data_IF_178249723471
#
_entry.id   IF_178249723471
#
_cell.length_a   1.000
_cell.length_b   1.000
_cell.length_c   1.000
_cell.angle_alpha   90.00
_cell.angle_beta   90.00
_cell.angle_gamma   90.00
#
_symmetry.space_group_name_H-M   'P 1'
#
loop_
_entity.id
_entity.type
_entity.pdbx_description
1 polymer ?
#
# COMPACT_ATOMS: atom_id res chain seq x y z
N UNK A 1 -11.61 -27.34 45.39
CA UNK A 1 -11.93 -27.77 44.48
C UNK A 1 -10.95 -26.75 43.30
N UNK A 2 -10.30 -27.95 42.17
CA UNK A 2 -9.44 -26.88 41.28
C UNK A 2 -10.22 -27.97 39.54
N UNK A 3 -10.83 -26.17 39.47
CA UNK A 3 -10.87 -26.58 38.00
C UNK A 3 -10.06 -26.25 37.07
N UNK A 4 -8.86 -26.82 36.42
CA UNK A 4 -7.96 -27.38 35.72
C UNK A 4 -8.76 -27.07 34.03
N UNK A 5 -9.01 -26.27 33.33
CA UNK A 5 -9.84 -25.97 32.56
C UNK A 5 -7.99 -26.02 31.66
N UNK A 6 -8.36 -27.25 30.69
CA UNK A 6 -7.08 -27.56 30.16
C UNK A 6 -7.27 -26.30 28.80
N UNK A 7 -6.27 -25.15 28.86
CA UNK A 7 -6.34 -24.38 27.41
C UNK A 7 -5.17 -25.05 26.69
N UNK A 8 -6.09 -25.78 25.79
CA UNK A 8 -5.30 -25.90 24.18
C UNK A 8 -4.62 -24.52 23.96
N UNK A 9 -2.94 -24.48 24.59
CA UNK A 9 -2.19 -23.54 24.07
C UNK A 9 -1.90 -23.87 22.65
N UNK A 10 -2.83 -22.60 21.50
CA UNK A 10 -2.23 -22.96 20.28
C UNK A 10 -0.91 -22.22 20.35
N UNK A 11 0.40 -22.89 19.75
CA UNK A 11 1.60 -22.06 20.11
C UNK A 11 1.73 -21.25 18.53
N UNK A 12 1.67 -19.84 18.86
CA UNK A 12 1.33 -19.05 17.93
C UNK A 12 3.06 -18.51 17.78
N UNK A 13 3.72 -18.21 17.01
CA UNK A 13 5.57 -17.83 16.89
C UNK A 13 5.31 -16.07 16.11
N UNK A 14 5.56 -15.40 16.19
CA UNK A 14 5.72 -14.20 15.73
C UNK A 14 6.68 -14.28 15.18
N UNK A 15 6.74 -13.41 13.92
CA UNK A 15 7.56 -13.73 12.48
C UNK A 15 7.26 -11.85 12.12
N UNK A 16 7.07 -11.09 12.52
CA UNK A 16 7.55 -9.84 12.32
C UNK A 16 8.71 -9.26 11.92
N UNK A 17 8.76 -8.64 11.01
CA UNK A 17 10.25 -7.60 10.67
C UNK A 17 9.63 -6.72 10.27
N UNK A 18 10.85 -5.55 11.11
CA UNK A 18 10.58 -4.43 11.00
C UNK A 18 11.12 -3.40 9.63
N UNK A 19 9.96 -2.74 8.74
CA UNK A 19 10.58 -2.48 7.54
C UNK A 19 10.31 -1.01 7.91
N UNK A 20 10.80 -0.24 6.47
CA UNK A 20 10.75 1.31 6.43
C UNK A 20 10.05 1.36 4.93
N UNK A 21 8.95 2.13 5.02
CA UNK A 21 8.25 1.89 3.91
C UNK A 21 8.30 3.61 3.27
N UNK A 22 8.79 3.96 2.25
CA UNK A 22 8.79 5.32 1.23
C UNK A 22 7.35 5.55 1.80
N UNK A 23 6.91 6.96 2.00
CA UNK A 23 5.90 7.89 1.76
C UNK A 23 5.40 7.93 0.55
N UNK A 24 5.35 7.00 -0.50
CA UNK A 24 4.37 7.49 -1.37
C UNK A 24 2.91 6.39 -1.69
N UNK A 25 1.61 6.97 -2.14
CA UNK A 25 0.70 5.72 -2.42
C UNK A 25 0.53 4.59 -2.80
N UNK A 26 1.70 4.40 -4.20
CA UNK A 26 2.41 3.21 -4.84
C UNK A 26 3.08 2.46 -3.83
N UNK A 27 4.21 2.93 -3.42
CA UNK A 27 4.90 2.29 -2.51
C UNK A 27 4.41 1.28 -1.15
N UNK A 28 3.38 2.14 -0.63
CA UNK A 28 2.82 1.96 0.43
C UNK A 28 1.68 0.81 0.28
N UNK A 29 0.74 1.01 -1.43
CA UNK A 29 -0.39 -0.47 -1.62
C UNK A 29 0.73 -1.43 -2.04
N UNK A 30 2.19 -1.45 -2.77
CA UNK A 30 2.90 -2.36 -3.06
C UNK A 30 3.27 -3.32 -1.58
N UNK A 31 3.81 -2.62 -0.69
CA UNK A 31 3.90 -3.26 0.42
C UNK A 31 2.84 -3.90 1.19
N UNK A 32 1.56 -3.00 1.09
CA UNK A 32 0.42 -4.24 1.58
C UNK A 32 0.07 -4.90 0.47
N UNK A 33 0.16 -5.38 -0.57
CA UNK A 33 0.84 -6.72 -1.52
C UNK A 33 1.95 -7.64 -1.27
N UNK A 34 2.50 -7.20 -0.10
CA UNK A 34 3.74 -8.33 0.33
C UNK A 34 3.87 -8.71 1.10
N UNK A 35 2.31 -8.04 2.17
CA UNK A 35 2.26 -8.46 3.03
C UNK A 35 0.87 -9.48 2.97
N UNK A 36 0.03 -9.15 1.98
CA UNK A 36 -0.51 -10.43 1.54
C UNK A 36 -0.27 -11.53 1.35
N UNK A 37 0.81 -11.48 0.44
CA UNK A 37 1.28 -12.70 -0.39
C UNK A 37 2.38 -13.10 1.02
N UNK A 38 2.73 -12.55 1.68
CA UNK A 38 3.05 -13.22 3.23
C UNK A 38 2.72 -14.18 3.38
N UNK A 39 1.30 -14.04 3.70
CA UNK A 39 0.27 -14.59 4.35
C UNK A 39 0.09 -15.64 3.35
N UNK A 40 -0.38 -15.51 2.45
CA UNK A 40 -1.21 -16.80 1.38
C UNK A 40 -0.28 -17.32 0.56
N UNK A 41 1.02 -17.14 0.88
CA UNK A 41 2.37 -17.61 0.79
C UNK A 41 2.12 -17.45 -1.57
N UNK A 42 2.28 -16.28 -1.91
CA UNK A 42 2.08 -16.06 -3.75
C UNK A 42 3.34 -15.49 -3.39
N UNK A 43 3.85 -14.72 -2.97
CA UNK A 43 5.48 -14.20 -3.20
C UNK A 43 6.16 -14.81 -4.18
N UNK A 44 5.83 -16.39 -4.68
CA UNK A 44 6.74 -16.89 -5.62
C UNK A 44 6.31 -17.18 -7.21
N UNK A 45 5.46 -16.41 -7.20
CA UNK A 45 4.98 -15.46 -8.38
C UNK A 45 5.86 -14.36 -8.88
N UNK A 46 6.83 -14.48 -9.99
CA UNK A 46 6.94 -13.77 -10.82
C UNK A 46 6.50 -12.40 -11.16
N UNK A 47 5.05 -12.79 -11.34
CA UNK A 47 4.91 -11.78 -11.94
C UNK A 47 3.85 -10.53 -10.92
N UNK A 48 3.83 -11.54 -9.93
CA UNK A 48 3.45 -11.09 -8.35
C UNK A 48 4.27 -10.24 -7.39
N UNK A 49 5.65 -10.60 -7.78
CA UNK A 49 7.18 -10.00 -7.44
C UNK A 49 7.37 -8.78 -7.50
N UNK A 50 6.97 -8.23 -8.93
CA UNK A 50 7.40 -6.84 -9.35
C UNK A 50 6.17 -5.82 -8.20
N UNK A 51 4.90 -6.35 -8.17
CA UNK A 51 4.13 -5.56 -7.52
C UNK A 51 4.47 -5.27 -6.30
N UNK A 52 5.12 -6.37 -5.20
CA UNK A 52 5.84 -6.44 -4.10
C UNK A 52 6.99 -5.62 -3.93
N UNK A 53 7.89 -5.20 -4.80
CA UNK A 53 9.04 -4.57 -4.72
C UNK A 53 8.99 -2.66 -4.32
N UNK A 54 8.35 -2.38 -3.23
CA UNK A 54 8.04 -1.41 -2.67
C UNK A 54 9.18 -0.50 -2.83
N UNK A 55 10.39 -0.64 -2.67
CA UNK A 55 11.40 0.38 -2.49
C UNK A 55 11.54 0.87 -4.08
N UNK A 56 11.46 -0.08 -5.27
CA UNK A 56 11.85 0.70 -6.06
C UNK A 56 10.65 0.94 -7.30
N UNK A 57 9.44 1.55 -6.24
CA UNK A 57 7.85 2.12 -6.78
C UNK A 57 7.80 3.01 -7.73
N UNK A 58 9.00 3.27 -8.25
CA UNK A 58 9.24 4.86 -9.21
C UNK A 58 9.09 3.39 -10.74
N UNK A 59 9.85 1.95 -10.64
CA UNK A 59 9.35 1.34 -12.24
C UNK A 59 8.01 1.15 -12.35
N UNK A 60 6.95 1.08 -11.42
CA UNK A 60 5.70 1.07 -12.32
C UNK A 60 5.21 2.15 -13.26
N UNK A 61 4.83 1.54 -14.28
CA UNK A 61 4.34 2.24 -15.34
C UNK A 61 2.32 3.01 -14.92
N UNK A 62 2.28 3.89 -15.33
CA UNK A 62 1.01 4.27 -14.77
C UNK A 62 -0.43 3.10 -15.04
N UNK A 63 -0.11 2.05 -16.48
CA UNK A 63 -0.73 0.95 -16.45
C UNK A 63 -0.49 -0.20 -15.56
N UNK A 64 0.41 -0.43 -15.21
CA UNK A 64 0.92 -1.13 -13.53
C UNK A 64 0.41 -0.93 -12.82
N UNK A 65 0.39 0.65 -12.62
CA UNK A 65 0.18 0.84 -10.83
C UNK A 65 -1.66 0.74 -11.15
N UNK A 66 -2.66 1.10 -12.09
CA UNK A 66 -4.11 0.68 -12.32
C UNK A 66 -4.13 -0.73 -11.28
N UNK A 67 -3.10 -1.63 -12.76
CA UNK A 67 -3.51 -3.29 -12.26
C UNK A 67 -3.22 -3.79 -10.31
N UNK A 68 -1.78 -3.26 -10.21
CA UNK A 68 -2.04 -3.05 -8.98
C UNK A 68 -3.40 -2.62 -7.68
N UNK A 69 -3.67 -1.62 -8.41
CA UNK A 69 -4.77 -0.94 -7.73
C UNK A 69 -6.18 -2.22 -7.85
N UNK A 70 -6.30 -2.67 -9.17
CA UNK A 70 -7.41 -4.04 -9.34
C UNK A 70 -7.30 -4.96 -8.51
N UNK A 71 -5.65 -5.49 -8.09
CA UNK A 71 -5.12 -5.94 -7.51
C UNK A 71 -5.69 -5.89 -5.85
N UNK A 72 -4.75 -4.82 -5.15
CA UNK A 72 -5.00 -4.78 -4.07
C UNK A 72 -7.34 -4.95 -4.07
N UNK A 73 -7.94 -4.13 -4.83
CA UNK A 73 -9.10 -4.61 -4.95
C UNK A 73 -9.97 -5.67 -4.19
N UNK A 74 -9.30 -6.84 -5.01
CA UNK A 74 -9.64 -8.28 -5.13
C UNK A 74 -9.41 -9.32 -3.96
N UNK A 75 -7.96 -8.35 -3.32
CA UNK A 75 -7.31 -9.18 -2.01
C UNK A 75 -7.93 -8.68 -0.80
N UNK A 76 -8.82 -8.01 -0.89
CA UNK A 76 -10.35 -7.06 0.13
C UNK A 76 -9.74 -8.48 1.87
N UNK A 77 -9.46 -7.57 2.53
CA UNK A 77 -8.83 -7.74 3.91
C UNK A 77 -9.08 -9.19 4.54
N UNK A 78 -9.80 -10.26 4.06
CA UNK A 78 -10.28 -11.41 4.77
C UNK A 78 -8.97 -12.45 5.27
N UNK A 79 -8.03 -11.59 4.70
CA UNK A 79 -7.12 -12.81 5.40
C UNK A 79 -6.13 -11.86 6.32
N UNK A 80 -6.41 -10.40 7.06
CA UNK A 80 -6.00 -10.48 7.92
C UNK A 80 -6.99 -9.87 9.24
N UNK A 81 -6.58 -10.05 10.20
CA UNK A 81 -7.73 -9.97 11.43
C UNK A 81 -7.29 -8.99 11.85
N UNK A 82 -8.42 -7.66 12.12
CA UNK A 82 -7.97 -6.69 13.21
C UNK A 82 -8.34 -6.88 14.17
N UNK A 83 -7.08 -6.84 14.86
CA UNK A 83 -6.68 -7.13 16.57
C UNK A 83 -5.79 -6.22 17.23
N UNK A 84 -5.73 -5.39 17.91
CA UNK A 84 -4.83 -3.87 18.29
C UNK A 84 -3.93 -4.98 19.45
N UNK A 85 -4.67 -5.66 20.20
CA UNK A 85 -3.80 -6.75 21.08
C UNK A 85 -3.30 -7.47 20.92
N UNK A 86 -3.01 -8.15 19.50
CA UNK A 86 -2.13 -8.38 18.56
C UNK A 86 -0.97 -8.47 17.95
N UNK A 87 -1.27 -6.83 18.80
CA UNK A 87 -0.28 -5.78 18.01
C UNK A 87 0.33 -5.01 18.86
N UNK A 88 1.34 -5.77 19.69
CA UNK A 88 2.18 -5.65 20.66
C UNK A 88 3.37 -4.09 20.38
N UNK A 89 4.52 -5.08 19.41
CA UNK A 89 5.11 -3.98 19.22
C UNK A 89 5.06 -2.78 17.21
N UNK A 90 4.14 -3.73 16.34
CA UNK A 90 4.24 -2.97 15.54
C UNK A 90 2.60 -2.64 15.60
N UNK A 91 2.18 -1.85 14.70
CA UNK A 91 1.10 -1.37 14.18
C UNK A 91 0.30 -2.21 13.11
N UNK A 92 1.38 -3.63 12.34
CA UNK A 92 0.89 -4.82 12.05
C UNK A 92 1.88 -5.89 12.67
N UNK A 93 1.44 -7.02 12.55
CA UNK A 93 2.07 -8.51 13.39
C UNK A 93 1.98 -9.32 13.15
N UNK A 94 2.61 -10.09 12.08
CA UNK A 94 3.18 -11.15 11.49
C UNK A 94 3.17 -12.79 12.54
N UNK A 95 2.43 -13.95 12.36
CA UNK A 95 2.52 -14.75 13.35
C UNK A 95 2.42 -16.08 12.04
N UNK A 96 2.99 -17.16 12.41
CA UNK A 96 3.13 -18.57 12.15
C UNK A 96 2.50 -19.49 13.37
N UNK A 97 1.43 -20.33 12.86
CA UNK A 97 0.55 -20.62 13.91
C UNK A 97 1.94 -22.74 13.50
N UNK A 98 2.45 -22.49 14.42
CA UNK A 98 3.10 -23.95 14.94
C UNK A 98 2.03 -25.10 15.24
N UNK A 99 1.80 -26.30 14.58
CA UNK A 99 1.13 -27.36 14.74
C UNK A 99 1.93 -28.25 15.43
N UNK A 100 2.24 -27.91 16.55
CA UNK A 100 3.31 -28.76 17.50
C UNK A 100 2.27 -29.80 18.98
N UNK A 101 1.12 -29.43 19.03
CA UNK A 101 0.73 -30.32 19.43
C UNK A 101 -0.51 -31.33 18.63
N UNK A 102 -0.50 -32.17 18.33
CA UNK A 102 -1.03 -33.50 17.57
C UNK A 102 -2.29 -33.60 17.22
N UNK A 103 -3.11 -32.88 17.83
CA UNK A 103 -5.08 -33.06 17.66
C UNK A 103 -5.63 -31.41 17.65
N UNK A 104 -5.18 -30.35 16.92
CA UNK A 104 -5.74 -29.11 16.74
C UNK A 104 -5.97 -28.28 15.72
N UNK A 105 -7.11 -28.03 14.59
CA UNK A 105 -8.01 -28.20 13.53
C UNK A 105 -7.02 -28.07 12.54
N UNK A 106 -7.70 -28.37 10.97
CA UNK A 106 -7.45 -28.11 9.97
C UNK A 106 -6.85 -27.10 9.46
N UNK A 107 -5.69 -26.87 8.78
CA UNK A 107 -5.52 -25.57 8.61
C UNK A 107 -6.20 -25.07 7.80
N UNK A 108 -6.86 -23.88 8.46
CA UNK A 108 -7.13 -23.48 7.43
C UNK A 108 -7.28 -23.13 5.94
N UNK A 109 -8.07 -23.85 5.17
CA UNK A 109 -7.53 -23.74 3.40
C UNK A 109 -8.25 -22.69 2.74
N UNK A 110 -7.69 -21.52 2.29
CA UNK A 110 -8.75 -20.50 1.43
C UNK A 110 -8.24 -20.79 0.05
N UNK A 111 -10.08 -20.85 -0.66
CA UNK A 111 -9.39 -20.62 -2.29
C UNK A 111 -9.19 -19.37 -2.67
N UNK A 112 -8.33 -19.32 -3.25
CA UNK A 112 -7.68 -17.92 -4.12
C UNK A 112 -8.01 -17.91 -5.62
N UNK A 113 -8.39 -17.75 -6.47
CA UNK A 113 -8.24 -17.92 -7.97
C UNK A 113 -8.48 -19.09 -7.86
N UNK A 114 -9.26 -20.42 -7.25
CA UNK A 114 -9.91 -21.34 -7.50
C UNK A 114 -8.66 -22.28 -7.17
N UNK A 115 -8.22 -21.90 -6.32
CA UNK A 115 -6.38 -23.18 -5.56
C UNK A 115 -6.67 -22.75 -4.30
N UNK A 116 -6.64 -23.36 -3.75
CA UNK A 116 -6.88 -24.42 -1.93
C UNK A 116 -4.73 -23.69 -1.59
N UNK A 117 -5.29 -22.65 -0.64
CA UNK A 117 -3.98 -22.48 0.12
C UNK A 117 -3.97 -22.64 1.45
N UNK A 118 -3.23 -23.23 2.17
CA UNK A 118 -3.01 -23.92 3.40
C UNK A 118 -2.51 -22.38 3.90
N UNK A 119 -3.16 -22.15 5.04
CA UNK A 119 -2.51 -20.57 5.82
C UNK A 119 -2.36 -21.30 6.83
N UNK A 120 -0.82 -20.86 7.26
CA UNK A 120 -0.33 -21.45 8.31
C UNK A 120 0.58 -20.27 8.49
N UNK A 121 0.05 -19.00 8.56
CA UNK A 121 0.69 -17.20 8.94
C UNK A 121 -0.70 -16.75 8.46
N UNK A 122 -0.94 -15.79 9.60
CA UNK A 122 -1.63 -14.81 9.81
C UNK A 122 -1.28 -13.57 10.06
N UNK A 123 -1.88 -12.42 9.67
CA UNK A 123 -1.56 -11.18 10.27
C UNK A 123 -2.62 -10.46 11.00
N UNK A 124 -2.25 -9.74 11.86
CA UNK A 124 -3.24 -8.62 12.94
C UNK A 124 -2.72 -7.36 12.20
N UNK A 125 -3.40 -6.38 12.76
CA UNK A 125 -3.67 -5.02 11.76
C UNK A 125 -3.85 -4.01 13.14
N UNK A 126 -3.90 -3.08 13.44
CA UNK A 126 -4.30 -1.97 14.02
C UNK A 126 -4.83 -0.97 12.72
N UNK A 127 -6.02 -0.41 12.96
CA UNK A 127 -6.95 0.09 11.63
C UNK A 127 -5.84 1.63 11.45
N UNK A 128 -5.22 2.08 12.13
CA UNK A 128 -4.24 2.86 11.59
C UNK A 128 -3.11 2.74 10.67
N UNK A 129 -2.48 1.60 10.51
CA UNK A 129 -1.95 0.54 9.66
C UNK A 129 -2.88 0.32 8.16
N UNK A 130 -3.98 -0.28 7.99
CA UNK A 130 -4.69 -0.62 7.31
C UNK A 130 -5.01 0.81 6.33
N UNK A 131 -5.83 1.66 7.19
CA UNK A 131 -5.59 3.10 6.53
C UNK A 131 -4.80 3.88 6.20
N UNK A 132 -3.19 3.62 7.00
CA UNK A 132 -2.13 4.26 6.40
C UNK A 132 -1.53 3.58 4.69
N UNK A 133 -1.75 2.47 4.74
CA UNK A 133 -0.76 0.96 3.84
C UNK A 133 -1.70 0.57 2.81
N UNK A 134 -3.01 0.89 2.95
CA UNK A 134 -3.91 -0.04 1.85
C UNK A 134 -5.55 1.13 1.87
N UNK A 135 -6.53 1.80 3.19
CA UNK A 135 -7.03 2.73 2.15
C UNK A 135 -6.59 4.09 1.77
N UNK A 136 -5.79 4.95 2.61
CA UNK A 136 -5.62 6.40 1.65
C UNK A 136 -4.83 6.25 0.78
N UNK A 137 -3.62 5.46 0.51
CA UNK A 137 -3.00 5.22 -0.86
C UNK A 137 -4.33 4.82 -1.98
N UNK A 138 -5.31 4.24 -1.76
CA UNK A 138 -6.40 3.47 -2.96
C UNK A 138 -6.80 4.53 -3.26
N UNK A 139 -7.54 5.30 -2.16
CA UNK A 139 -8.22 6.64 -2.84
C UNK A 139 -7.08 7.50 -3.22
N UNK A 140 -6.26 8.07 -2.45
CA UNK A 140 -5.14 8.79 -4.00
C UNK A 140 -4.79 8.33 -5.28
N UNK A 141 -4.38 6.75 -4.95
CA UNK A 141 -4.33 6.46 -6.73
C UNK A 141 -5.64 6.83 -7.56
N UNK A 142 -6.50 6.54 -7.14
CA UNK A 142 -8.21 6.85 -7.92
C UNK A 142 -8.71 8.05 -7.71
N UNK A 143 -8.14 9.12 -6.43
CA UNK A 143 -8.65 10.18 -7.11
C UNK A 143 -8.53 11.12 -8.51
N UNK A 144 -9.15 11.30 -9.13
CA UNK A 144 -8.98 12.18 -10.76
C UNK A 144 -7.86 12.99 -10.33
N UNK A 145 -6.86 12.36 -10.92
CA UNK A 145 -5.37 13.60 -10.91
C UNK A 145 -5.78 15.07 -11.02
N UNK A 146 -5.86 16.23 -10.39
CA UNK A 146 -5.94 16.99 -10.38
C UNK A 146 -4.52 17.60 -11.19
N UNK A 147 -4.43 17.24 -12.31
CA UNK A 147 -2.91 17.89 -13.14
C UNK A 147 -3.03 18.80 -12.67
N UNK A 148 -1.72 19.32 -11.37
CA UNK A 148 -1.65 20.52 -10.83
C UNK A 148 -1.28 21.52 -12.71
N UNK A 149 -1.64 22.42 -12.80
CA UNK A 149 -1.17 22.72 -14.35
C UNK A 149 -0.04 23.43 -13.77
N UNK A 150 1.10 22.60 -14.34
CA UNK A 150 2.64 22.88 -14.56
C UNK A 150 2.69 24.65 -15.12
N UNK A 151 3.39 25.08 -13.83
CA UNK A 151 3.72 26.53 -14.34
C UNK A 151 4.63 26.45 -15.88
N UNK A 152 3.56 26.81 -17.05
CA UNK A 152 4.07 26.96 -18.46
C UNK A 152 5.76 27.91 -17.88
N UNK A 153 6.77 27.62 -17.97
CA UNK A 153 7.79 28.13 -18.00
C UNK A 153 7.68 29.14 -19.29
N UNK A 154 7.15 30.62 -18.91
CA UNK A 154 7.20 31.64 -19.86
C UNK A 154 8.94 31.69 -20.27
N UNK A 155 9.09 31.21 -21.48
CA UNK A 155 10.34 31.43 -22.46
C UNK A 155 10.06 33.15 -22.42
N UNK A 156 10.78 33.96 -21.61
CA UNK A 156 10.71 35.54 -21.48
C UNK A 156 11.88 35.68 -22.73
N UNK A 157 11.32 35.75 -24.09
CA UNK A 157 12.32 36.04 -24.97
C UNK A 157 13.08 37.55 -25.08
N UNK A 158 13.77 37.46 -25.45
CA UNK A 158 14.89 38.50 -25.22
C UNK A 158 14.28 39.91 -25.97
N UNK A 159 14.30 40.96 -25.24
CA UNK A 159 13.64 42.38 -25.09
C UNK A 159 14.79 43.06 -26.38
N UNK A 160 14.12 43.49 -27.48
CA UNK A 160 14.70 44.39 -28.27
C UNK A 160 14.79 45.76 -28.03
N UNK A 161 15.56 46.29 -27.97
CA UNK A 161 15.11 47.84 -27.05
C UNK A 161 15.50 48.63 -28.91
N UNK A 162 14.40 49.05 -29.32
CA UNK A 162 14.39 50.37 -30.30
C UNK A 162 13.81 51.59 -29.60
N UNK A 163 14.38 52.73 -29.74
CA UNK A 163 14.49 54.06 -29.24
C UNK A 163 12.94 54.72 -29.68
N UNK A 164 12.46 55.42 -28.74
CA UNK A 164 11.52 56.11 -29.06
C UNK A 164 12.19 57.34 -29.16
N UNK A 165 11.43 58.35 -30.75
CA UNK A 165 11.90 59.38 -30.43
C UNK A 165 10.65 60.46 -30.83
N UNK A 166 10.72 61.50 -29.96
CA UNK A 166 9.75 62.48 -29.52
C UNK A 166 8.70 63.46 -31.12
N UNK A 167 8.04 63.62 -30.88
CA UNK A 167 7.69 65.01 -30.90
C UNK A 167 5.88 65.06 -30.86
N UNK A 168 4.89 66.30 -29.95
CA UNK A 168 3.91 67.00 -29.96
C UNK A 168 2.55 65.53 -31.28
N UNK A 169 1.87 66.19 -30.32
CA UNK A 169 1.26 67.74 -29.76
C UNK A 169 -0.18 67.22 -28.92
N UNK A 170 -0.22 68.46 -28.22
CA UNK A 170 -1.35 69.12 -27.36
C UNK A 170 -3.03 68.62 -27.66
N UNK A 171 -4.25 68.91 -27.04
CA UNK A 171 -5.34 68.77 -27.41
C UNK A 171 -5.95 70.15 -27.04
N UNK A 172 -7.38 70.44 -27.35
CA UNK A 172 -7.81 71.12 -26.99
C UNK A 172 -8.38 72.25 -27.77
N UNK A 173 -8.89 72.76 -28.68
CA UNK A 173 -10.35 74.02 -28.94
C UNK A 173 -9.84 75.01 -28.10
N UNK A 174 -10.45 76.19 -29.16
CA UNK A 174 -10.96 77.57 -29.54
C UNK A 174 -11.34 77.87 -30.57
#
# INVERSE_FOLDING_TARGET
MAVVIGRKQVGVERTTVRVTVPNNPTARLMYYLECVCHVISCGQDEDIRRFSDYANWERLSDKEKKFLLMICYIFSPDVFFHNEELCVEFSNEFYMINQIHHRFLAAKSIIIGGRTHQVNKIMAYQMSWMRKNCLEPMQQLTAPSQRQPQPRRQITAPHRSHPVTNSDCCCIIQ
#
